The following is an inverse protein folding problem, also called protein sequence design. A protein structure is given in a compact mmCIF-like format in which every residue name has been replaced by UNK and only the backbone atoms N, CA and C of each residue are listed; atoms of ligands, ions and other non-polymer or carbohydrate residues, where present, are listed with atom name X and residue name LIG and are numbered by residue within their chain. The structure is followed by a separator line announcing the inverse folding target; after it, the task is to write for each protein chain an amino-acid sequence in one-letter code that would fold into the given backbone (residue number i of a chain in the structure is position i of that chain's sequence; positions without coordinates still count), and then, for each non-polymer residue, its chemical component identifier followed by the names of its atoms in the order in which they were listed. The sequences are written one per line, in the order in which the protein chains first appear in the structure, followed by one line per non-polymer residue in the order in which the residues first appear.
data_IF_431531554372
#
_entry.id   IF_431531554372
#
_cell.length_a   1.000
_cell.length_b   1.000
_cell.length_c   1.000
_cell.angle_alpha   90.00
_cell.angle_beta   90.00
_cell.angle_gamma   90.00
#
_symmetry.space_group_name_H-M   'P 1'
#
loop_
_entity.id
_entity.type
_entity.pdbx_description
1 polymer ?
#
# COMPACT_ATOMS: atom_id res chain seq x y z
N UNK A 1 -10.73 -19.28 15.56
CA UNK A 1 -11.04 -17.47 16.16
C UNK A 1 -10.22 -16.68 16.31
N UNK A 2 -10.34 -15.44 15.31
CA UNK A 2 -9.72 -14.47 14.95
C UNK A 2 -10.81 -13.43 15.85
N UNK A 3 -11.60 -13.38 16.87
CA UNK A 3 -11.94 -12.39 17.61
C UNK A 3 -11.18 -11.51 18.06
N UNK A 4 -11.33 -10.19 17.32
CA UNK A 4 -10.54 -8.79 17.73
C UNK A 4 -9.15 -8.75 17.14
N UNK A 5 -9.26 -8.52 15.78
CA UNK A 5 -8.31 -7.62 15.55
C UNK A 5 -8.64 -6.46 14.72
N UNK A 6 -8.05 -5.18 15.68
CA UNK A 6 -8.99 -3.59 15.65
C UNK A 6 -8.55 -3.80 14.42
N UNK A 7 -7.27 -3.73 13.25
CA UNK A 7 -7.57 -3.32 11.97
C UNK A 7 -8.23 -3.85 11.18
N UNK A 8 -8.72 -5.55 11.19
CA UNK A 8 -9.46 -5.85 10.55
C UNK A 8 -10.98 -5.38 10.33
N UNK A 9 -11.60 -4.81 12.05
CA UNK A 9 -12.83 -4.62 12.37
C UNK A 9 -12.95 -3.17 11.89
N UNK A 10 -11.98 -2.50 12.11
CA UNK A 10 -12.09 -0.67 10.77
C UNK A 10 -12.25 -1.17 9.93
N UNK A 11 -11.23 -1.76 8.93
CA UNK A 11 -11.41 -2.06 7.25
C UNK A 11 -12.69 -2.48 7.01
N UNK A 12 -13.46 -3.37 7.54
CA UNK A 12 -14.81 -3.99 7.27
C UNK A 12 -15.58 -2.86 7.17
N UNK A 13 -15.63 -1.82 8.15
CA UNK A 13 -16.44 -1.36 7.63
C UNK A 13 -16.18 0.05 6.55
N UNK A 14 -15.26 -0.15 5.51
CA UNK A 14 -14.55 0.88 4.60
C UNK A 14 -14.89 0.45 3.29
N UNK A 15 -15.34 -0.68 2.89
CA UNK A 15 -15.08 -0.70 1.44
C UNK A 15 -15.88 0.44 0.40
N UNK A 16 -17.18 0.40 0.80
CA UNK A 16 -17.90 1.48 -0.03
C UNK A 16 -17.13 3.02 0.30
N UNK A 17 -16.98 3.47 1.38
CA UNK A 17 -16.46 4.84 1.89
C UNK A 17 -15.40 5.12 1.05
N UNK A 18 -14.24 3.91 1.23
CA UNK A 18 -12.70 3.39 0.66
C UNK A 18 -12.73 3.86 -1.13
N UNK A 19 -14.12 3.03 -1.67
CA UNK A 19 -14.01 3.12 -2.96
C UNK A 19 -14.66 4.82 -3.02
N UNK A 20 -15.42 5.28 -2.67
CA UNK A 20 -15.73 6.47 -3.14
C UNK A 20 -15.09 7.67 -3.40
N UNK A 21 -14.21 7.46 -1.63
CA UNK A 21 -13.44 8.70 -0.94
C UNK A 21 -12.27 8.29 -2.30
N UNK A 22 -12.18 7.78 -3.12
CA UNK A 22 -10.99 7.62 -4.39
C UNK A 22 -11.87 7.93 -5.85
N UNK A 23 -12.97 7.46 -6.06
CA UNK A 23 -13.61 7.87 -7.27
C UNK A 23 -14.29 8.86 -7.75
N UNK A 24 -14.97 9.15 -6.73
CA UNK A 24 -15.59 10.15 -7.21
C UNK A 24 -15.63 12.20 -7.03
N UNK A 25 -14.55 12.56 -6.79
CA UNK A 25 -14.04 13.93 -6.28
C UNK A 25 -12.87 14.10 -6.49
N UNK A 26 -12.23 15.33 -7.56
CA UNK A 26 -11.29 15.75 -7.78
C UNK A 26 -10.28 16.28 -6.03
N UNK A 27 -10.29 15.44 -5.26
CA UNK A 27 -9.71 15.74 -4.24
C UNK A 27 -7.96 15.10 -3.76
N UNK A 28 -7.16 16.33 -2.66
CA UNK A 28 -5.76 15.66 -3.02
C UNK A 28 -5.76 13.86 -2.54
N UNK A 29 -6.97 13.57 -2.34
CA UNK A 29 -6.90 11.80 -1.64
C UNK A 29 -7.04 11.00 -3.00
N UNK A 30 -7.63 11.49 -3.68
CA UNK A 30 -7.87 10.81 -4.96
C UNK A 30 -6.70 10.74 -5.50
N UNK A 31 -5.85 12.47 -6.17
CA UNK A 31 -4.86 12.76 -6.77
C UNK A 31 -3.39 11.84 -6.24
N UNK A 32 -3.73 11.68 -4.80
CA UNK A 32 -2.76 10.67 -4.65
C UNK A 32 -2.53 9.45 -4.64
N UNK A 33 -3.77 8.50 -4.72
CA UNK A 33 -4.35 7.32 -4.70
C UNK A 33 -4.06 6.95 -6.48
N UNK A 34 -4.86 8.05 -7.40
CA UNK A 34 -3.93 7.82 -9.13
C UNK A 34 -2.48 7.82 -8.84
N UNK A 35 -1.59 8.97 -8.13
CA UNK A 35 -0.52 8.96 -8.17
C UNK A 35 0.58 7.16 -8.19
N UNK A 36 -0.14 7.06 -6.26
CA UNK A 36 0.51 5.87 -6.05
C UNK A 36 0.49 4.41 -7.23
N UNK A 37 -1.34 4.54 -7.63
CA UNK A 37 -1.52 3.64 -8.70
C UNK A 37 -0.23 3.50 -9.50
N UNK A 38 -0.15 4.55 -10.69
CA UNK A 38 0.94 4.79 -11.18
C UNK A 38 2.09 4.40 -11.03
N UNK A 39 2.46 5.16 -9.85
CA UNK A 39 4.26 4.86 -9.72
C UNK A 39 3.53 2.98 -9.20
N UNK A 40 3.23 2.78 -8.86
CA UNK A 40 2.99 0.83 -8.14
C UNK A 40 3.35 0.38 -9.95
N UNK A 41 2.54 0.88 -10.61
CA UNK A 41 2.64 -0.03 -12.06
C UNK A 41 3.59 0.22 -13.19
N UNK A 42 4.45 1.47 -12.95
CA UNK A 42 5.71 1.95 -13.27
C UNK A 42 6.82 0.84 -12.44
N UNK A 43 6.88 1.15 -11.37
CA UNK A 43 7.58 0.31 -10.48
C UNK A 43 7.55 -1.35 -10.48
N UNK A 44 6.22 -2.06 -10.80
CA UNK A 44 6.39 -3.21 -11.56
C UNK A 44 6.53 -3.54 -12.99
N UNK A 45 6.73 -2.50 -13.86
CA UNK A 45 6.58 -2.53 -15.23
C UNK A 45 7.49 -3.65 -15.55
N UNK A 46 8.20 -4.00 -15.07
CA UNK A 46 9.40 -4.94 -15.80
C UNK A 46 8.87 -6.82 -14.98
N UNK A 47 8.34 -6.78 -14.42
CA UNK A 47 8.30 -7.72 -13.57
C UNK A 47 6.64 -8.75 -14.40
N UNK A 48 6.83 -10.18 -14.12
CA UNK A 48 5.70 -10.53 -14.76
C UNK A 48 5.96 -12.07 -13.95
N UNK A 49 4.91 -13.03 -14.25
CA UNK A 49 4.80 -14.16 -13.77
C UNK A 49 3.80 -14.09 -12.45
N UNK A 50 4.27 -14.29 -11.17
CA UNK A 50 3.06 -14.54 -10.00
C UNK A 50 2.97 -13.23 -9.47
N UNK A 51 1.50 -12.95 -9.08
CA UNK A 51 1.97 -11.47 -8.32
C UNK A 51 1.36 -11.40 -7.09
N UNK A 52 1.93 -11.43 -5.58
CA UNK A 52 1.20 -11.35 -4.33
C UNK A 52 0.85 -9.93 -3.96
N UNK A 53 -0.64 -9.89 -3.27
CA UNK A 53 -0.68 -8.40 -2.86
C UNK A 53 -1.20 -8.45 -1.46
N UNK A 54 -0.16 -7.91 -0.36
CA UNK A 54 -0.46 -7.95 1.44
C UNK A 54 -1.25 -6.74 1.37
N UNK A 55 -2.69 -6.95 1.92
CA UNK A 55 -3.16 -5.72 2.58
C UNK A 55 -4.02 -4.73 1.07
N UNK A 56 -4.32 -5.92 -0.14
CA UNK A 56 -4.99 -5.42 -1.54
C UNK A 56 -5.92 -4.90 -1.55
N UNK A 57 -6.69 -4.63 -0.16
CA UNK A 57 -8.14 -3.34 0.20
C UNK A 57 -8.90 -3.68 -0.42
N UNK A 58 -9.69 -2.91 -1.68
CA UNK A 58 -10.31 -3.10 -2.87
C UNK A 58 -9.75 -3.36 -4.24
N UNK A 59 -8.49 -3.89 -4.48
CA UNK A 59 -7.85 -4.41 -5.36
C UNK A 59 -7.75 -3.52 -6.64
N UNK A 60 -7.93 -2.12 -6.65
CA UNK A 60 -7.72 -1.40 -7.61
C UNK A 60 -5.64 -1.07 -8.31
N UNK A 61 -4.55 -1.16 -7.39
CA UNK A 61 -3.61 -1.18 -7.86
C UNK A 61 -3.54 -2.79 -8.28
N UNK A 62 -3.81 -3.86 -8.15
CA UNK A 62 -3.97 -5.20 -8.10
C UNK A 62 -4.23 -4.95 -9.71
N UNK A 63 -5.37 -4.83 -10.15
CA UNK A 63 -6.06 -4.91 -11.24
C UNK A 63 -5.73 -4.05 -12.36
N UNK A 64 -5.19 -2.99 -11.94
CA UNK A 64 -4.16 -2.32 -13.09
C UNK A 64 -3.08 -2.79 -13.40
N UNK A 65 -2.01 -3.71 -12.13
CA UNK A 65 -1.07 -4.28 -12.80
C UNK A 65 -1.47 -5.46 -13.87
N UNK A 66 -2.42 -6.28 -13.17
CA UNK A 66 -3.14 -7.39 -13.91
C UNK A 66 -3.49 -7.35 -15.16
N UNK A 67 -4.05 -6.07 -15.83
CA UNK A 67 -4.53 -5.66 -16.67
C UNK A 67 -3.09 -5.15 -17.99
N UNK A 68 -1.51 -5.40 -17.43
CA UNK A 68 -0.37 -5.42 -18.31
C UNK A 68 -0.39 -6.30 -19.40
N UNK A 69 -0.97 -7.39 -18.57
CA UNK A 69 -0.99 -9.15 -19.29
C UNK A 69 0.67 -10.08 -19.10
N UNK A 70 1.07 -9.20 -18.16
CA UNK A 70 2.50 -9.88 -17.62
C UNK A 70 2.43 -11.06 -16.76
N UNK A 71 1.03 -11.00 -16.17
CA UNK A 71 0.99 -12.11 -14.87
C UNK A 71 0.12 -13.33 -15.10
N UNK A 72 0.20 -14.10 -14.48
CA UNK A 72 -0.21 -15.47 -15.07
C UNK A 72 -1.38 -15.54 -13.68
N UNK A 73 -0.80 -14.98 -12.62
CA UNK A 73 -1.16 -15.81 -11.82
C UNK A 73 -1.36 -14.85 -10.47
N UNK A 74 -2.19 -14.28 -9.45
CA UNK A 74 -2.00 -12.93 -8.81
C UNK A 74 -2.98 -13.84 -7.12
N UNK A 75 -2.25 -13.57 -6.08
CA UNK A 75 -3.03 -14.23 -4.99
C UNK A 75 -3.02 -12.87 -4.22
N UNK A 76 -3.98 -13.06 -3.52
CA UNK A 76 -5.15 -11.76 -3.05
C UNK A 76 -5.28 -11.50 -1.10
N UNK A 77 -3.86 -11.02 -0.47
CA UNK A 77 -4.45 -11.79 0.81
C UNK A 77 -4.69 -10.01 1.36
N UNK A 78 -5.86 -10.47 2.34
CA UNK A 78 -6.50 -9.37 2.81
C UNK A 78 -7.14 -10.07 4.28
N UNK A 79 -6.80 -8.89 5.79
CA UNK A 79 -6.96 -9.91 6.76
C UNK A 79 -8.62 -8.92 7.03
N UNK A 80 -9.62 -8.45 6.14
CA UNK A 80 -10.73 -7.62 6.21
C UNK A 80 -11.14 -8.59 5.53
N UNK A 81 -12.30 -9.53 6.10
CA UNK A 81 -13.63 -10.39 4.83
C UNK A 81 -13.94 -9.71 3.57
N UNK A 82 -14.74 -8.55 4.49
CA UNK A 82 -15.29 -6.82 3.37
C UNK A 82 -14.41 -6.15 2.21
N UNK A 83 -13.20 -6.05 2.77
CA UNK A 83 -11.87 -5.58 1.82
C UNK A 83 -11.74 -6.72 0.40
N UNK A 84 -11.55 -7.79 1.04
CA UNK A 84 -11.47 -9.08 0.10
C UNK A 84 -12.51 -9.36 -0.81
N UNK A 85 -13.61 -9.69 -0.49
CA UNK A 85 -15.00 -9.63 -1.37
C UNK A 85 -14.95 -8.48 -2.43
N UNK A 86 -14.78 -7.12 -2.09
CA UNK A 86 -14.60 -5.73 -2.84
C UNK A 86 -13.23 -6.31 -4.27
N UNK A 87 -12.17 -6.39 -3.54
CA UNK A 87 -11.46 -7.19 -4.38
C UNK A 87 -11.68 -8.25 -5.33
N UNK A 88 -12.36 -9.00 -4.46
CA UNK A 88 -12.70 -10.18 -5.42
C UNK A 88 -13.74 -9.68 -6.85
N UNK A 89 -14.86 -8.85 -6.41
CA UNK A 89 -15.79 -8.55 -7.31
C UNK A 89 -15.03 -8.15 -8.57
N UNK A 90 -14.72 -7.34 -8.11
CA UNK A 90 -13.54 -5.97 -8.77
C UNK A 90 -12.27 -7.04 -9.83
N UNK A 91 -11.75 -7.60 -9.27
CA UNK A 91 -10.82 -8.42 -10.07
C UNK A 91 -11.40 -9.59 -11.22
N UNK A 92 -12.37 -10.31 -10.67
CA UNK A 92 -13.13 -11.65 -11.50
C UNK A 92 -13.84 -10.72 -12.51
N UNK A 93 -14.27 -9.44 -12.37
CA UNK A 93 -15.15 -8.66 -13.61
C UNK A 93 -14.34 -8.16 -14.76
N UNK A 94 -12.84 -7.76 -14.39
CA UNK A 94 -12.26 -7.31 -15.21
C UNK A 94 -10.99 -7.78 -15.76
N UNK A 95 -10.75 -8.55 -15.04
CA UNK A 95 -9.51 -10.04 -15.20
C UNK A 95 -9.81 -11.08 -15.91
N UNK A 96 -8.99 -11.20 -16.88
CA UNK A 96 -9.11 -12.67 -17.61
C UNK A 96 -8.47 -12.98 -17.71
N UNK A 97 -7.78 -14.75 -17.94
CA UNK A 97 -6.75 -15.48 -17.98
C UNK A 97 -5.52 -14.80 -17.34
N UNK A 98 -5.74 -15.23 -16.28
CA UNK A 98 -5.10 -14.88 -14.70
C UNK A 98 -5.52 -15.51 -13.72
N UNK A 99 -4.82 -16.68 -13.12
CA UNK A 99 -5.52 -17.53 -11.92
C UNK A 99 -5.57 -16.59 -10.88
N UNK A 100 -6.57 -16.41 -10.10
CA UNK A 100 -7.14 -15.70 -8.87
C UNK A 100 -7.09 -16.21 -7.64
N UNK A 101 -6.42 -15.94 -6.70
CA UNK A 101 -6.13 -16.69 -5.66
C UNK A 101 -6.40 -15.53 -4.36
N UNK A 102 -7.62 -15.87 -3.54
CA UNK A 102 -8.10 -14.79 -2.19
C UNK A 102 -7.79 -15.62 -1.15
N UNK A 103 -7.48 -15.09 -0.68
CA UNK A 103 -7.07 -15.73 0.91
C UNK A 103 -7.52 -14.23 2.04
N UNK A 104 -7.95 -15.01 3.06
CA UNK A 104 -7.93 -14.35 4.48
C UNK A 104 -7.31 -14.76 5.31
N UNK A 105 -6.42 -13.58 5.52
CA UNK A 105 -5.17 -14.13 6.59
C UNK A 105 -4.53 -12.33 6.76
N UNK A 106 -3.94 -12.75 7.79
CA UNK A 106 -2.79 -11.60 8.53
C UNK A 106 -1.61 -12.27 7.86
N UNK A 107 -1.02 -11.31 6.90
CA UNK A 107 0.41 -10.85 6.67
C UNK A 107 1.46 -11.91 6.62
N UNK A 108 1.21 -11.63 7.98
CA UNK A 108 2.65 -12.48 9.10
C UNK A 108 2.54 -13.90 9.04
N UNK A 109 1.28 -14.15 9.42
CA UNK A 109 0.71 -15.85 8.88
C UNK A 109 0.66 -16.03 8.15
N UNK A 110 0.75 -15.31 6.83
CA UNK A 110 0.61 -16.01 5.59
C UNK A 110 1.75 -16.74 4.89
N UNK A 111 1.22 -18.37 4.42
CA UNK A 111 2.95 -18.85 4.02
C UNK A 111 2.16 -19.55 2.90
N UNK A 112 2.48 -19.37 1.97
CA UNK A 112 1.75 -20.11 0.23
C UNK A 112 2.22 -21.51 0.53
N UNK A 113 1.93 -22.22 0.09
CA UNK A 113 2.07 -23.86 -0.11
C UNK A 113 2.91 -23.99 -0.61
N UNK A 114 3.30 -24.02 -1.83
CA UNK A 114 4.34 -24.14 -2.27
C UNK A 114 4.94 -23.04 -3.94
N UNK A 115 4.83 -21.56 -3.12
CA UNK A 115 4.74 -21.05 -4.35
C UNK A 115 5.71 -19.62 -3.86
N UNK A 116 6.66 -19.39 -4.23
CA UNK A 116 7.19 -17.78 -4.70
C UNK A 116 6.55 -16.92 -5.40
N UNK A 117 6.90 -15.61 -5.25
CA UNK A 117 6.39 -14.27 -6.06
C UNK A 117 7.32 -13.82 -6.75
N UNK A 118 7.14 -13.51 -7.81
CA UNK A 118 7.83 -12.72 -9.15
C UNK A 118 7.67 -11.01 -7.96
N UNK A 119 6.49 -10.71 -7.91
CA UNK A 119 6.09 -9.37 -7.35
C UNK A 119 5.53 -9.32 -5.99
N UNK A 120 6.16 -8.54 -5.02
CA UNK A 120 4.67 -8.47 -3.89
C UNK A 120 4.75 -6.84 -3.85
N UNK A 121 3.54 -6.63 -3.80
CA UNK A 121 2.98 -5.20 -3.11
C UNK A 121 2.58 -5.39 -1.90
N UNK A 122 3.07 -4.42 -1.28
CA UNK A 122 2.83 -4.10 0.42
C UNK A 122 2.62 -2.54 0.29
N UNK A 123 1.48 -1.62 0.21
CA UNK A 123 1.05 -0.59 -0.01
C UNK A 123 0.18 -0.04 0.87
N UNK A 124 0.79 0.51 1.97
CA UNK A 124 -0.18 1.35 2.70
C UNK A 124 0.18 0.16 4.06
N UNK A 125 0.26 -1.05 4.09
CA UNK A 125 0.04 -1.87 5.35
C UNK A 125 0.67 -1.56 6.57
N UNK A 126 2.11 -1.17 6.60
CA UNK A 126 3.72 -1.30 7.79
C UNK A 126 2.90 0.23 8.55
N UNK A 127 1.83 1.02 7.97
CA UNK A 127 1.39 2.18 8.62
C UNK A 127 0.10 1.39 9.62
N UNK A 128 -0.28 0.44 9.15
CA UNK A 128 -1.65 -0.28 10.20
C UNK A 128 -0.59 -1.40 11.06
N UNK A 129 0.30 -1.85 10.71
CA UNK A 129 0.95 -3.18 11.53
C UNK A 129 2.01 -2.39 12.63
N UNK A 130 3.03 -1.49 11.67
CA UNK A 130 3.79 -1.22 12.76
C UNK A 130 5.35 -2.41 12.72
N UNK A 131 5.51 -3.30 12.15
CA UNK A 131 6.11 -4.50 12.32
C UNK A 131 6.79 -4.72 11.18
N UNK A 132 7.78 -4.00 10.76
CA UNK A 132 8.74 -4.17 9.19
C UNK A 132 10.07 -4.79 9.45
N UNK A 133 10.35 -4.99 11.10
CA UNK A 133 11.69 -5.58 11.46
C UNK A 133 11.08 -7.83 11.21
N UNK A 134 9.78 -7.38 11.56
CA UNK A 134 9.21 -9.09 10.98
C UNK A 134 8.74 -9.34 9.61
N UNK A 135 7.66 -8.10 8.93
CA UNK A 135 7.04 -8.18 7.75
C UNK A 135 8.35 -8.22 6.55
N UNK A 136 9.70 -7.27 6.56
CA UNK A 136 10.33 -8.02 5.69
C UNK A 136 11.55 -8.89 5.21
N UNK A 137 11.38 -10.00 6.35
CA UNK A 137 12.15 -10.84 6.38
C UNK A 137 10.79 -12.16 5.99
N UNK A 138 9.66 -11.67 6.33
CA UNK A 138 9.03 -13.00 5.78
C UNK A 138 8.06 -12.65 4.44
N UNK A 139 8.41 -11.39 3.72
CA UNK A 139 8.27 -11.17 2.52
C UNK A 139 9.21 -11.83 1.56
N UNK A 140 10.63 -11.40 2.05
CA UNK A 140 11.96 -11.83 1.33
C UNK A 140 12.08 -13.70 1.09
N UNK A 141 11.41 -14.18 2.33
CA UNK A 141 11.55 -15.50 2.23
C UNK A 141 10.42 -16.31 0.93
N UNK A 142 9.33 -15.48 0.87
CA UNK A 142 8.51 -15.88 -0.16
C UNK A 142 8.70 -15.42 -1.64
N UNK A 143 9.67 -14.67 -1.64
CA UNK A 143 10.40 -13.92 -2.65
C UNK A 143 11.10 -14.86 -4.06
N UNK A 144 10.72 -15.41 -5.14
CA UNK A 144 11.54 -15.95 -5.80
C UNK A 144 13.01 -15.15 -5.82
N UNK A 145 14.02 -15.71 -6.55
CA UNK A 145 15.11 -15.30 -6.94
C UNK A 145 15.25 -13.87 -7.74
N UNK A 146 15.52 -12.35 -8.07
CA UNK A 146 15.16 -11.91 -8.87
C UNK A 146 13.92 -10.63 -8.43
N UNK A 147 13.10 -11.55 -7.73
CA UNK A 147 11.92 -11.19 -7.36
C UNK A 147 11.87 -9.33 -6.66
N UNK A 148 10.96 -8.69 -7.08
CA UNK A 148 10.65 -7.18 -6.39
C UNK A 148 9.43 -7.18 -5.36
N UNK A 149 9.66 -6.53 -4.12
CA UNK A 149 8.81 -6.11 -3.56
C UNK A 149 8.84 -4.50 -3.34
N UNK A 150 7.34 -3.68 -3.87
CA UNK A 150 6.96 -2.71 -3.68
C UNK A 150 6.26 -2.21 -2.41
N UNK A 151 6.86 -1.59 -1.79
CA UNK A 151 6.54 -1.40 -0.37
C UNK A 151 6.17 0.25 -0.47
N UNK A 152 5.33 0.89 0.31
CA UNK A 152 4.68 2.15 0.58
C UNK A 152 4.47 2.63 2.18
N UNK A 153 4.94 3.74 2.34
CA UNK A 153 4.88 4.64 3.51
C UNK A 153 4.32 5.91 3.46
N UNK A 154 3.89 6.39 4.78
CA UNK A 154 4.01 7.64 4.74
C UNK A 154 5.06 8.19 5.67
N UNK A 155 6.19 9.40 5.24
CA UNK A 155 7.91 9.61 6.09
C UNK A 155 7.30 10.32 6.69
N UNK A 156 7.25 10.18 8.49
CA UNK A 156 7.85 11.24 9.45
C UNK A 156 8.92 12.37 8.76
N UNK A 157 9.92 12.63 8.12
CA UNK A 157 10.72 13.49 7.46
C UNK A 157 10.28 14.47 7.06
N UNK A 158 8.45 14.44 6.47
CA UNK A 158 8.04 15.25 6.40
C UNK A 158 7.71 16.16 7.33
N UNK A 159 7.60 17.56 6.63
CA UNK A 159 6.56 18.07 8.09
C UNK A 159 5.10 18.39 7.75
N UNK A 160 4.71 18.40 6.95
CA UNK A 160 3.49 17.97 6.98
C UNK A 160 2.98 17.22 8.14
N UNK A 161 3.91 15.72 7.38
CA UNK A 161 3.02 14.04 8.33
C UNK A 161 3.34 14.91 9.98
N UNK A 162 4.43 15.18 10.17
CA UNK A 162 5.16 15.82 11.62
C UNK A 162 3.93 16.52 12.13
N UNK A 163 2.98 17.34 11.64
CA UNK A 163 2.19 18.18 11.68
C UNK A 163 1.06 17.41 12.58
N UNK A 164 0.26 16.55 11.44
CA UNK A 164 -0.74 16.02 11.24
C UNK A 164 -0.62 14.94 12.31
N UNK A 165 0.46 13.76 12.61
CA UNK A 165 0.70 12.91 13.76
C UNK A 165 1.01 13.93 15.21
N UNK A 166 0.98 14.93 15.04
CA UNK A 166 1.11 15.52 16.53
C UNK A 166 -0.29 16.19 16.78
N UNK A 167 -1.46 16.97 16.18
CA UNK A 167 -2.28 16.88 16.45
C UNK A 167 -3.49 15.95 16.11
N UNK A 168 -3.25 14.38 15.64
CA UNK A 168 -4.02 13.38 15.34
C UNK A 168 -3.73 12.40 16.41
N UNK A 169 -3.19 12.51 17.09
CA UNK A 169 -2.35 11.76 18.11
C UNK A 169 -3.34 11.23 19.06
N UNK A 170 -4.41 11.94 19.75
CA UNK A 170 -4.99 11.25 21.08
C UNK A 170 -6.23 11.19 20.33
N UNK A 171 -7.01 11.38 19.12
CA UNK A 171 -8.04 11.38 18.47
C UNK A 171 -7.37 9.81 17.34
N UNK A 172 -7.10 9.22 17.31
CA UNK A 172 -6.57 8.25 16.11
C UNK A 172 -6.80 7.17 16.72
N UNK A 173 -6.31 6.48 17.98
CA UNK A 173 -7.15 5.52 19.06
C UNK A 173 -8.22 5.20 19.03
N UNK A 174 -9.12 6.48 19.67
CA UNK A 174 -10.58 6.67 19.78
C UNK A 174 -11.64 6.38 18.13
N UNK A 175 -10.75 6.91 16.97
CA UNK A 175 -11.09 6.21 15.89
C UNK A 175 -10.65 5.35 15.45
N UNK A 176 -9.87 4.38 15.42
CA UNK A 176 -9.44 3.27 15.06
C UNK A 176 -9.60 2.20 15.77
N UNK A 177 -9.56 2.12 17.03
CA UNK A 177 -8.80 1.66 17.86
C UNK A 177 -7.65 0.86 18.19
N UNK A 178 -7.01 1.40 17.42
CA UNK A 178 -5.54 1.12 17.25
C UNK A 178 -4.37 2.59 16.69
N UNK A 179 -3.10 2.29 17.33
CA UNK A 179 -2.46 3.40 16.48
C UNK A 179 -2.03 3.21 15.94
N UNK A 180 -1.51 4.23 14.25
CA UNK A 180 -0.79 4.21 13.49
C UNK A 180 0.78 4.27 13.70
N UNK A 181 1.56 3.22 13.34
CA UNK A 181 2.84 3.63 12.94
C UNK A 181 3.58 4.39 12.13
N UNK A 182 4.32 4.81 12.45
CA UNK A 182 5.18 6.26 11.76
C UNK A 182 6.49 6.10 11.54
N UNK A 183 7.35 6.01 9.85
CA UNK A 183 8.40 5.89 9.85
C UNK A 183 8.92 6.92 9.36
N UNK A 184 10.34 6.73 9.37
CA UNK A 184 11.66 7.77 8.69
C UNK A 184 12.10 7.25 7.56
N UNK A 185 12.61 7.77 6.58
CA UNK A 185 13.16 7.01 5.75
C UNK A 185 14.64 6.50 6.08
N UNK A 186 15.25 6.48 7.62
CA UNK A 186 16.44 5.98 7.83
C UNK A 186 15.62 4.83 8.37
N UNK A 187 14.30 4.60 9.24
CA UNK A 187 13.88 3.44 9.60
C UNK A 187 13.73 2.38 8.42
N UNK A 188 13.23 2.42 7.35
CA UNK A 188 12.88 1.53 6.30
C UNK A 188 14.08 1.30 5.36
N UNK A 189 15.34 2.07 5.88
CA UNK A 189 16.52 1.73 4.33
C UNK A 189 17.21 0.69 5.84
N UNK A 190 17.20 1.38 7.02
CA UNK A 190 18.25 -0.07 8.39
C UNK A 190 17.19 -1.21 8.36
N UNK A 191 15.32 -0.99 8.60
CA UNK A 191 14.75 -2.33 8.55
C UNK A 191 15.04 -3.43 6.87
N UNK A 192 15.13 -2.66 5.62
CA UNK A 192 16.00 -3.42 4.69
C UNK A 192 16.97 -4.24 4.61
N UNK A 193 18.15 -3.48 4.96
CA UNK A 193 19.32 -3.80 5.46
C UNK A 193 19.36 -4.78 6.81
N UNK A 194 18.57 -5.11 7.51
CA UNK A 194 18.95 -6.06 9.00
C UNK A 194 18.20 -6.86 8.14
N UNK A 195 16.63 -6.71 6.84
CA UNK A 195 16.39 -8.13 5.68
C UNK A 195 17.40 -8.69 4.79
N UNK A 196 18.50 -7.55 4.89
CA UNK A 196 18.94 -8.34 3.40
C UNK A 196 18.64 -7.78 1.96
N UNK A 197 17.49 -6.89 2.10
CA UNK A 197 16.90 -6.39 1.08
C UNK A 197 17.41 -5.15 0.52
N UNK A 198 17.87 -4.86 -0.95
CA UNK A 198 18.62 -3.36 -1.32
C UNK A 198 16.77 -2.42 -1.51
N UNK A 199 17.63 -1.55 -1.46
CA UNK A 199 16.61 -0.76 -2.24
C UNK A 199 16.65 0.04 -3.24
N UNK A 200 16.53 -0.58 -4.65
CA UNK A 200 16.65 -0.32 -6.02
C UNK A 200 16.09 0.83 -6.18
N UNK A 201 14.86 1.38 -6.10
CA UNK A 201 14.32 2.71 -6.84
C UNK A 201 13.32 3.14 -5.21
N UNK A 202 13.44 4.53 -4.89
CA UNK A 202 12.68 5.44 -4.57
C UNK A 202 11.77 6.42 -5.51
N UNK A 203 10.56 6.40 -5.09
CA UNK A 203 9.49 7.45 -5.94
C UNK A 203 8.95 8.26 -4.49
N UNK A 204 8.66 9.45 -4.60
CA UNK A 204 7.69 10.26 -3.44
C UNK A 204 6.62 11.09 -4.14
N UNK A 205 6.06 10.95 -3.68
CA UNK A 205 4.36 11.84 -3.76
C UNK A 205 4.04 12.13 -2.85
N UNK A 206 2.88 12.79 -3.16
CA UNK A 206 2.01 14.37 -1.87
C UNK A 206 2.59 15.09 -1.30
N UNK A 207 2.21 16.29 -1.44
CA UNK A 207 2.64 17.61 -1.14
C UNK A 207 2.40 17.47 0.75
N UNK A 208 1.33 16.72 1.15
CA UNK A 208 1.52 16.11 2.47
C UNK A 208 0.93 17.78 3.44
N UNK A 209 -0.35 18.27 2.26
CA UNK A 209 -1.05 19.34 3.39
C UNK A 209 -1.85 18.82 4.24
N UNK A 210 -1.27 19.45 5.82
CA UNK A 210 -2.26 18.64 6.50
C UNK A 210 -3.15 19.10 6.28
N UNK A 211 -4.57 18.06 6.30
CA UNK A 211 -5.84 18.43 6.51
C UNK A 211 -6.64 19.32 5.43
N UNK A 212 -5.86 19.02 3.70
CA UNK A 212 -6.10 19.81 2.91
C UNK A 212 -7.25 19.82 2.34
N UNK A 213 -7.52 18.29 2.15
CA UNK A 213 -9.24 17.96 1.88
C UNK A 213 -9.95 18.01 2.91
N UNK A 214 -9.86 18.54 3.99
CA UNK A 214 -10.78 18.76 4.71
C UNK A 214 -11.40 20.01 4.48
N UNK A 215 -10.56 21.05 4.74
CA UNK A 215 -10.75 22.59 4.12
C UNK A 215 -11.27 22.81 2.38
N UNK A 216 -10.40 22.12 1.53
CA UNK A 216 -11.25 22.52 0.13
C UNK A 216 -10.62 20.96 -0.94
N UNK A 217 -11.13 20.45 -0.88
CA UNK A 217 -11.08 19.11 -2.05
C UNK A 217 -9.88 19.12 -2.76
N UNK A 218 -11.39 20.27 -3.70
CA UNK A 218 -10.47 20.79 -4.85
C UNK A 218 -9.52 21.97 -5.17
N UNK A 219 -9.19 22.58 -4.09
CA UNK A 219 -7.91 23.33 -3.96
C UNK A 219 -7.14 22.37 -3.91
N UNK A 220 -6.71 21.59 -2.95
CA UNK A 220 -5.84 20.56 -2.92
C UNK A 220 -5.42 19.80 -3.63
N UNK A 221 -5.90 19.12 -4.64
CA UNK A 221 -6.36 18.49 -6.03
C UNK A 221 -5.41 19.17 -6.56
N UNK A 222 -5.57 20.85 -7.01
CA UNK A 222 -4.92 21.57 -7.36
C UNK A 222 -3.53 21.81 -7.56
N UNK A 223 -3.68 22.04 -6.28
CA UNK A 223 -2.19 22.12 -5.42
C UNK A 223 -0.99 20.90 -5.68
N UNK A 224 -1.98 19.27 -5.01
CA UNK A 224 -0.83 18.51 -5.68
C UNK A 224 -0.27 18.45 -7.07
N UNK A 225 -1.05 18.50 -7.74
CA UNK A 225 -1.22 18.56 -9.46
C UNK A 225 -0.19 19.54 -9.64
N UNK A 226 -0.27 21.06 -9.10
CA UNK A 226 0.44 22.24 -9.69
C UNK A 226 2.45 21.66 -9.02
N UNK A 227 2.39 21.21 -7.86
CA UNK A 227 3.71 20.65 -6.92
C UNK A 227 3.97 19.14 -7.44
N UNK A 228 3.33 18.22 -8.09
CA UNK A 228 3.92 17.33 -8.19
C UNK A 228 5.30 17.05 -8.97
N UNK A 229 6.00 18.13 -9.60
CA UNK A 229 7.35 17.95 -9.71
C UNK A 229 8.46 17.87 -8.20
N UNK A 230 7.63 19.09 -7.46
CA UNK A 230 8.06 19.06 -5.94
C UNK A 230 7.57 18.08 -5.51
N UNK A 231 6.88 17.45 -4.94
CA UNK A 231 6.49 16.38 -4.35
C UNK A 231 7.07 14.87 -4.96
N UNK A 232 7.73 14.67 -5.95
CA UNK A 232 8.76 13.95 -6.50
C UNK A 232 9.64 13.66 -5.90
N UNK A 233 10.58 14.63 -5.44
CA UNK A 233 11.47 14.78 -4.68
C UNK A 233 11.72 15.10 -3.24
N UNK A 234 10.10 15.85 -2.50
CA UNK A 234 10.03 15.92 -1.24
C UNK A 234 9.23 15.20 -0.49
N UNK A 235 8.00 15.12 -1.19
CA UNK A 235 7.00 14.22 -0.65
C UNK A 235 6.46 13.39 0.44
N UNK A 236 5.58 13.87 1.05
CA UNK A 236 5.32 13.26 2.33
C UNK A 236 5.19 11.39 2.08
N UNK A 237 4.75 10.68 1.19
CA UNK A 237 4.68 9.25 0.50
C UNK A 237 5.62 9.02 -0.03
N UNK A 238 6.04 7.88 -0.06
CA UNK A 238 7.63 6.73 -0.50
C UNK A 238 6.85 5.58 -1.03
N UNK A 239 7.09 5.44 -2.42
CA UNK A 239 7.43 3.95 -3.43
C UNK A 239 8.20 3.71 -3.10
N UNK A 240 8.88 2.63 -2.71
CA UNK A 240 9.86 1.71 -2.16
C UNK A 240 10.18 0.65 -3.68
N UNK A 241 10.74 0.53 -4.80
CA UNK A 241 10.71 -0.83 -5.05
C UNK A 241 12.11 -1.66 -4.28
N UNK A 242 12.02 -2.43 -3.72
CA UNK A 242 13.06 -3.72 -2.86
C UNK A 242 13.57 -4.59 -3.97
N UNK A 243 14.54 -5.25 -3.70
CA UNK A 243 15.18 -6.57 -4.67
C UNK A 243 16.31 -7.31 -3.32
N UNK A 244 16.24 -8.45 -3.72
CA UNK A 244 17.46 -8.91 -3.02
C UNK A 244 19.13 -8.73 -2.80
N UNK A 245 19.33 -8.62 -1.52
CA UNK A 245 20.89 -8.00 -1.78
C UNK A 245 21.43 -8.86 -2.39
#
# INVERSE_FOLDING_TARGET
MKQNDPVAAYFDKLPETHKRQFEERASGANFNFQKRLTLACELGGTSSGRLLDCAAGTGEITCALLKSGRFNHATVVDVSPAMLQSARSLLTSQIKNVELEFIESDVFTFKPTDSRFDIILCLGLIAHTGRLDILLPHLKSILTPGGRIILQTTLTDHLGTRTVRALTARSEIARRGYRISWFSQRDISDACDRAGLRILETRRHNVGIPFGDRFSPWANFQLEARLEKWASRHGADAIYLLGAG
#
